data_IF_145342981355
#
_entry.id   IF_145342981355
#
_cell.length_a   1.000
_cell.length_b   1.000
_cell.length_c   1.000
_cell.angle_alpha   90.00
_cell.angle_beta   90.00
_cell.angle_gamma   90.00
#
_symmetry.space_group_name_H-M   'P 1'
#
loop_
_entity.id
_entity.type
_entity.pdbx_description
1 polymer ?
#
# COMPACT_ATOMS: atom_id res chain seq x y z
N UNK A 1 -25.18 -3.23 9.84
CA UNK A 1 -23.81 -2.75 10.04
C UNK A 1 -23.29 -4.20 10.38
N UNK A 2 -22.44 -4.46 10.04
CA UNK A 2 -21.20 -4.94 10.69
C UNK A 2 -20.57 -3.80 12.02
N UNK A 3 -20.35 -4.40 13.20
CA UNK A 3 -19.60 -3.50 14.04
C UNK A 3 -18.30 -4.27 13.73
N UNK A 4 -17.10 -3.53 14.50
CA UNK A 4 -15.81 -3.59 13.99
C UNK A 4 -15.44 -3.03 15.54
N UNK A 5 -14.29 -4.13 15.71
CA UNK A 5 -13.34 -3.51 17.35
C UNK A 5 -11.70 -3.39 16.68
N UNK A 6 -11.51 -2.07 17.18
CA UNK A 6 -10.38 -1.61 16.68
C UNK A 6 -8.98 -1.94 17.70
N UNK A 7 -8.05 -1.53 17.70
CA UNK A 7 -7.33 -1.71 18.63
C UNK A 7 -7.28 -1.02 19.54
N UNK A 8 -6.93 -2.21 21.24
CA UNK A 8 -7.46 -2.11 22.70
C UNK A 8 -8.79 -1.97 22.56
N UNK A 9 -9.60 -2.61 21.96
CA UNK A 9 -10.94 -2.75 21.88
C UNK A 9 -12.19 -1.22 22.09
N UNK A 10 -11.03 -0.39 21.73
CA UNK A 10 -12.26 1.01 21.70
C UNK A 10 -13.14 0.62 20.08
N UNK A 11 -14.06 1.30 20.64
CA UNK A 11 -14.99 1.62 19.59
C UNK A 11 -15.59 3.29 19.46
N UNK A 12 -14.76 3.79 19.35
CA UNK A 12 -14.25 5.35 19.33
C UNK A 12 -14.88 6.33 17.64
N UNK A 13 -15.28 5.58 17.07
CA UNK A 13 -15.46 5.64 15.54
C UNK A 13 -16.69 6.01 14.81
N UNK A 14 -17.65 7.12 15.39
CA UNK A 14 -18.62 7.60 14.40
C UNK A 14 -18.28 7.47 12.91
N UNK A 15 -17.85 6.72 11.99
CA UNK A 15 -17.35 6.96 10.86
C UNK A 15 -19.11 7.99 9.68
N UNK A 16 -18.93 9.13 9.52
CA UNK A 16 -20.03 10.17 8.65
C UNK A 16 -19.17 9.80 7.10
N UNK A 17 -19.64 8.41 6.58
CA UNK A 17 -19.66 8.23 5.48
C UNK A 17 -20.30 8.47 4.07
N UNK A 18 -21.39 9.27 4.95
CA UNK A 18 -22.34 10.04 3.55
C UNK A 18 -22.22 11.29 3.20
N UNK A 19 -21.56 12.07 3.82
CA UNK A 19 -20.40 13.64 3.67
C UNK A 19 -19.94 13.11 2.68
N UNK A 20 -18.58 11.83 3.36
CA UNK A 20 -17.31 11.71 2.46
C UNK A 20 -17.42 11.39 1.11
N UNK A 21 -18.64 10.38 1.11
CA UNK A 21 -19.28 9.49 -0.40
C UNK A 21 -19.00 10.70 -1.64
N UNK A 22 -19.92 11.73 -1.47
CA UNK A 22 -20.14 12.98 -2.68
C UNK A 22 -18.91 13.46 -2.76
N UNK A 23 -18.14 13.98 -1.89
CA UNK A 23 -16.98 14.89 -2.09
C UNK A 23 -15.74 13.58 -2.76
N UNK A 24 -15.49 12.59 -2.25
CA UNK A 24 -14.09 11.69 -2.85
C UNK A 24 -14.17 10.81 -3.69
N UNK A 25 -15.78 9.94 -4.44
CA UNK A 25 -16.24 9.73 -5.27
C UNK A 25 -17.12 9.82 -6.48
N UNK A 26 -17.14 9.51 -7.24
CA UNK A 26 -17.90 9.78 -8.84
C UNK A 26 -19.25 9.80 -8.53
N UNK A 27 -19.76 10.46 -8.27
CA UNK A 27 -21.17 11.08 -7.58
C UNK A 27 -22.33 11.22 -8.71
N UNK A 28 -21.28 11.79 -9.59
CA UNK A 28 -22.53 12.35 -10.85
C UNK A 28 -23.52 10.81 -11.78
N UNK A 29 -23.55 9.85 -10.99
CA UNK A 29 -24.42 8.99 -11.45
C UNK A 29 -24.37 8.82 -13.43
N UNK A 30 -22.86 9.07 -13.82
CA UNK A 30 -23.13 8.82 -15.21
C UNK A 30 -21.26 8.58 -15.42
N UNK A 31 -20.45 8.83 -14.81
CA UNK A 31 -19.25 8.26 -15.05
C UNK A 31 -19.62 6.75 -14.68
N UNK A 32 -18.93 5.85 -15.13
CA UNK A 32 -18.11 4.87 -14.99
C UNK A 32 -16.60 4.50 -14.13
N UNK A 33 -16.77 3.96 -12.70
CA UNK A 33 -15.73 3.58 -12.88
C UNK A 33 -14.27 3.55 -13.59
N UNK A 34 -13.34 4.21 -13.07
CA UNK A 34 -12.09 4.10 -13.81
C UNK A 34 -11.30 3.37 -12.66
N UNK A 35 -11.19 2.14 -12.75
CA UNK A 35 -10.40 0.93 -12.55
C UNK A 35 -9.81 -0.17 -12.85
N UNK A 36 -8.83 -0.53 -12.19
CA UNK A 36 -8.27 -2.09 -13.29
C UNK A 36 -8.52 -2.86 -12.07
N UNK A 37 -8.60 -4.52 -12.39
CA UNK A 37 -8.97 -5.33 -11.31
C UNK A 37 -8.17 -6.94 -11.86
N UNK A 38 -7.39 -7.07 -10.80
CA UNK A 38 -6.45 -8.23 -11.09
C UNK A 38 -6.99 -9.21 -9.63
N UNK A 39 -7.02 -10.66 -10.37
CA UNK A 39 -7.14 -11.81 -9.27
C UNK A 39 -6.06 -12.44 -9.01
N UNK A 40 -5.66 -13.17 -7.78
CA UNK A 40 -4.63 -13.64 -7.87
C UNK A 40 -5.05 -15.21 -6.39
N UNK A 41 -5.06 -16.40 -7.12
CA UNK A 41 -5.41 -17.06 -6.50
C UNK A 41 -4.67 -18.56 -6.55
N UNK A 42 -4.69 -19.26 -5.28
CA UNK A 42 -3.66 -20.13 -5.35
C UNK A 42 -4.19 -21.31 -4.59
N UNK A 43 -4.22 -22.53 -5.32
CA UNK A 43 -4.71 -23.85 -5.31
C UNK A 43 -4.07 -24.76 -4.35
N UNK A 44 -4.13 -25.55 -3.22
CA UNK A 44 -3.48 -26.80 -2.97
C UNK A 44 -3.78 -28.40 -2.77
N UNK A 45 -3.15 -29.08 -2.85
CA UNK A 45 -3.52 -30.46 -2.47
C UNK A 45 -4.38 -30.77 -1.20
N UNK A 46 -5.35 -31.23 -0.86
CA UNK A 46 -5.99 -31.94 0.20
C UNK A 46 -5.26 -33.03 1.07
N UNK A 47 -4.63 -32.85 1.83
CA UNK A 47 -3.63 -33.57 2.49
C UNK A 47 -4.51 -34.75 3.63
N UNK A 48 -5.64 -34.73 3.54
CA UNK A 48 -6.60 -35.37 4.29
C UNK A 48 -7.60 -36.88 3.25
N UNK A 49 -6.44 -36.83 2.41
CA UNK A 49 -6.69 -38.23 1.53
C UNK A 49 -5.98 -39.20 1.58
N UNK A 50 -6.14 -40.34 2.30
CA UNK A 50 -5.51 -41.47 2.40
C UNK A 50 -5.00 -41.98 0.81
N UNK A 51 -3.23 -41.64 0.84
CA UNK A 51 -2.66 -42.31 0.05
C UNK A 51 -2.29 -43.38 -0.41
N UNK A 52 -3.11 -43.55 -1.79
CA UNK A 52 -3.38 -44.55 -3.27
C UNK A 52 -4.05 -44.25 -3.93
N UNK A 53 -5.14 -43.46 -4.31
CA UNK A 53 -5.45 -42.33 -5.27
C UNK A 53 -4.15 -41.71 -6.02
N UNK A 54 -3.37 -42.38 -7.11
CA UNK A 54 -2.25 -41.79 -7.69
C UNK A 54 -3.06 -40.88 -8.46
N UNK A 55 -3.15 -39.33 -8.60
CA UNK A 55 -3.41 -38.52 -9.56
C UNK A 55 -2.27 -38.15 -10.75
N UNK A 56 -2.94 -38.48 -12.05
CA UNK A 56 -1.83 -37.96 -13.10
C UNK A 56 -1.46 -36.09 -13.41
N UNK A 57 -1.70 -35.38 -11.79
CA UNK A 57 -0.69 -34.12 -11.66
C UNK A 57 0.57 -34.54 -11.51
N UNK A 58 1.48 -34.22 -12.78
CA UNK A 58 2.96 -34.35 -12.32
C UNK A 58 3.44 -33.05 -10.70
N UNK A 59 3.41 -33.32 -10.08
CA UNK A 59 4.33 -32.91 -9.09
C UNK A 59 3.40 -32.01 -8.00
N UNK A 60 3.89 -32.22 -6.52
CA UNK A 60 3.33 -31.76 -5.47
C UNK A 60 3.33 -30.32 -5.39
N UNK A 61 3.18 -29.73 -6.54
CA UNK A 61 3.36 -28.43 -6.14
C UNK A 61 2.01 -27.58 -6.74
N UNK A 62 1.71 -26.48 -5.99
CA UNK A 62 0.38 -25.67 -6.03
C UNK A 62 0.41 -25.15 -7.17
N UNK A 63 -1.06 -24.92 -7.36
CA UNK A 63 -1.63 -24.59 -8.50
C UNK A 63 -1.69 -22.84 -8.21
N UNK A 64 -1.26 -22.11 -9.25
CA UNK A 64 -1.62 -20.96 -8.79
C UNK A 64 -1.60 -20.25 -10.12
N UNK A 65 -2.85 -19.18 -10.07
CA UNK A 65 -3.01 -18.66 -11.13
C UNK A 65 -3.06 -16.75 -10.66
N UNK A 66 -2.78 -16.01 -11.89
CA UNK A 66 -3.25 -14.82 -12.75
C UNK A 66 -4.03 -14.33 -13.07
N UNK A 67 -4.80 -13.51 -12.78
CA UNK A 67 -5.83 -12.77 -14.14
C UNK A 67 -5.41 -11.19 -13.95
N UNK A 68 -4.65 -10.51 -14.88
CA UNK A 68 -4.49 -9.43 -14.66
C UNK A 68 -5.44 -8.80 -15.56
N UNK A 69 -5.96 -7.26 -15.20
CA UNK A 69 -6.49 -6.37 -15.85
C UNK A 69 -6.14 -6.77 -17.80
N UNK A 70 -6.90 -6.79 -18.51
CA UNK A 70 -6.72 -6.78 -19.74
C UNK A 70 -7.60 -5.67 -20.60
N UNK A 71 -6.61 -4.28 -21.65
CA UNK A 71 -6.52 -3.30 -21.58
C UNK A 71 -8.05 -3.21 -22.69
N UNK A 72 -8.60 -4.35 -23.05
CA UNK A 72 -10.03 -4.57 -24.01
C UNK A 72 -10.87 -4.37 -23.44
N UNK A 73 -11.05 -4.63 -21.88
CA UNK A 73 -11.91 -4.95 -21.33
C UNK A 73 -12.10 -4.05 -20.18
N UNK A 74 -13.18 -3.09 -19.93
CA UNK A 74 -13.15 -1.82 -18.69
C UNK A 74 -12.99 -2.11 -17.34
N UNK A 75 -12.30 -2.47 -16.93
CA UNK A 75 -12.11 -3.11 -15.45
C UNK A 75 -13.23 -2.78 -14.41
N UNK A 76 -14.27 -1.66 -14.57
CA UNK A 76 -15.39 -1.83 -13.72
C UNK A 76 -16.25 -2.72 -14.13
N UNK A 77 -16.27 -3.48 -15.56
CA UNK A 77 -17.25 -4.21 -15.80
C UNK A 77 -16.49 -5.61 -15.36
N UNK A 78 -15.26 -5.78 -14.97
CA UNK A 78 -14.63 -7.21 -14.80
C UNK A 78 -15.05 -7.22 -13.15
N UNK A 79 -14.83 -5.87 -12.35
CA UNK A 79 -15.37 -5.47 -10.83
C UNK A 79 -16.90 -6.12 -11.15
N UNK A 80 -17.63 -5.67 -11.64
CA UNK A 80 -19.19 -5.80 -11.64
C UNK A 80 -19.04 -7.73 -11.69
N UNK A 81 -18.57 -8.64 -12.46
CA UNK A 81 -18.60 -9.80 -12.68
C UNK A 81 -17.93 -10.43 -11.48
N UNK A 82 -16.92 -10.12 -10.76
CA UNK A 82 -16.45 -10.48 -9.73
C UNK A 82 -17.22 -10.34 -8.86
N UNK A 83 -17.43 -8.78 -8.18
CA UNK A 83 -18.18 -9.13 -6.90
C UNK A 83 -19.53 -9.05 -6.29
N UNK A 84 -20.21 -8.70 -7.70
CA UNK A 84 -21.51 -8.50 -7.62
C UNK A 84 -22.74 -10.00 -8.28
N UNK A 85 -21.98 -10.46 -9.26
CA UNK A 85 -21.93 -11.59 -10.15
C UNK A 85 -21.39 -12.74 -9.31
N UNK A 86 -20.56 -12.71 -8.51
CA UNK A 86 -19.91 -13.89 -7.91
C UNK A 86 -18.80 -14.73 -8.72
N UNK A 87 -18.25 -13.76 -10.59
CA UNK A 87 -17.41 -14.75 -10.93
C UNK A 87 -16.26 -14.86 -10.34
N UNK A 88 -15.46 -15.86 -10.86
CA UNK A 88 -14.06 -15.86 -9.72
C UNK A 88 -13.23 -17.33 -10.16
N UNK A 89 -11.77 -16.95 -10.49
CA UNK A 89 -11.17 -18.05 -11.58
C UNK A 89 -10.75 -19.30 -10.54
N UNK A 90 -10.78 -20.07 -11.50
CA UNK A 90 -11.18 -21.56 -11.01
C UNK A 90 -9.71 -22.03 -10.99
N UNK A 91 -9.54 -23.98 -10.56
CA UNK A 91 -8.41 -24.22 -10.79
C UNK A 91 -8.34 -24.72 -12.09
N UNK A 92 -8.24 -23.88 -13.18
CA UNK A 92 -8.06 -24.56 -14.66
C UNK A 92 -7.57 -23.09 -15.40
N UNK A 93 -7.23 -22.10 -14.48
CA UNK A 93 -7.56 -20.39 -14.78
C UNK A 93 -8.77 -19.83 -15.16
N UNK A 94 -10.04 -20.50 -15.30
CA UNK A 94 -10.84 -19.88 -16.10
C UNK A 94 -11.59 -19.14 -15.05
N UNK A 95 -12.24 -17.67 -15.92
CA UNK A 95 -13.28 -16.56 -15.12
C UNK A 95 -14.62 -16.77 -15.04
N UNK A 96 -15.05 -17.72 -14.33
CA UNK A 96 -16.33 -18.36 -14.57
C UNK A 96 -16.96 -17.95 -13.16
N UNK A 97 -18.64 -17.73 -13.40
CA UNK A 97 -19.83 -17.82 -12.25
C UNK A 97 -19.66 -18.90 -11.40
N UNK A 98 -19.66 -19.87 -11.96
CA UNK A 98 -19.73 -21.54 -11.78
C UNK A 98 -18.44 -22.23 -11.56
N UNK A 99 -17.17 -21.67 -10.59
CA UNK A 99 -16.18 -22.68 -10.41
C UNK A 99 -16.24 -23.81 -10.61
N UNK A 100 -15.50 -24.43 -11.36
CA UNK A 100 -15.31 -26.09 -11.04
C UNK A 100 -14.66 -26.58 -10.35
N UNK A 101 -15.18 -27.41 -9.07
CA UNK A 101 -14.81 -27.96 -8.17
C UNK A 101 -13.62 -29.33 -8.55
N UNK A 102 -12.65 -29.02 -7.76
CA UNK A 102 -11.79 -30.48 -8.04
C UNK A 102 -11.63 -30.81 -6.86
N UNK A 103 -11.68 -32.15 -6.71
CA UNK A 103 -12.29 -33.13 -5.44
C UNK A 103 -10.62 -33.02 -5.06
N UNK A 104 -9.59 -33.03 -5.02
CA UNK A 104 -8.58 -33.09 -4.11
C UNK A 104 -8.00 -31.28 -4.31
N UNK A 105 -8.51 -30.39 -4.61
CA UNK A 105 -8.01 -29.45 -4.61
C UNK A 105 -8.99 -28.11 -3.73
N UNK A 106 -8.07 -27.17 -2.96
CA UNK A 106 -8.46 -26.66 -1.65
C UNK A 106 -8.12 -25.32 -2.07
N UNK A 107 -8.64 -24.18 -2.29
CA UNK A 107 -8.53 -22.92 -1.94
C UNK A 107 -7.39 -22.60 -1.24
N UNK A 108 -5.95 -22.27 -0.92
CA UNK A 108 -5.64 -21.87 -0.41
C UNK A 108 -5.19 -20.67 0.46
N UNK A 109 -5.42 -19.34 -0.89
CA UNK A 109 -6.23 -18.23 -0.90
C UNK A 109 -6.32 -17.01 -2.05
N UNK A 110 -7.18 -16.24 -1.71
CA UNK A 110 -7.55 -15.47 -2.92
C UNK A 110 -7.43 -14.04 -2.82
N UNK A 111 -6.78 -13.14 -3.69
CA UNK A 111 -6.65 -11.80 -3.67
C UNK A 111 -7.14 -11.17 -4.93
N UNK A 112 -8.53 -10.76 -4.35
CA UNK A 112 -8.70 -9.65 -5.45
C UNK A 112 -8.63 -8.22 -5.35
N UNK A 113 -7.46 -7.40 -6.58
CA UNK A 113 -6.94 -6.24 -6.28
C UNK A 113 -8.13 -5.49 -7.21
N UNK A 114 -8.15 -4.66 -6.61
CA UNK A 114 -8.77 -2.82 -7.27
C UNK A 114 -7.96 -2.21 -7.35
N UNK A 115 -7.41 -1.69 -8.59
CA UNK A 115 -6.68 -0.56 -8.74
C UNK A 115 -7.53 0.86 -8.53
N UNK A 116 -7.35 1.98 -7.67
CA UNK A 116 -8.38 2.94 -8.70
C UNK A 116 -6.93 4.32 -8.45
N UNK A 117 -7.41 5.44 -9.49
CA UNK A 117 -6.89 6.28 -9.61
C UNK A 117 -7.22 7.47 -8.94
N UNK A 118 -6.18 8.43 -8.51
CA UNK A 118 -6.22 9.25 -7.72
C UNK A 118 -6.79 10.60 -9.04
N UNK A 119 -7.98 11.21 -8.24
CA UNK A 119 -8.49 12.19 -9.28
C UNK A 119 -8.38 13.75 -8.59
N UNK A 120 -7.62 14.60 -9.16
CA UNK A 120 -7.09 15.96 -8.53
C UNK A 120 -8.56 17.23 -9.21
N UNK A 121 -9.74 17.15 -8.40
CA UNK A 121 -10.29 17.62 -8.98
C UNK A 121 -10.33 19.14 -8.73
N UNK A 122 -8.96 19.84 -7.50
CA UNK A 122 -8.64 21.20 -7.58
C UNK A 122 -7.43 21.66 -7.86
N UNK A 123 -6.41 22.36 -8.39
CA UNK A 123 -5.59 23.17 -8.18
C UNK A 123 -4.86 23.26 -7.05
N UNK A 124 -5.53 23.58 -5.98
CA UNK A 124 -5.57 23.62 -4.78
C UNK A 124 -4.62 22.46 -3.36
N UNK A 125 -4.90 21.03 -3.96
CA UNK A 125 -4.94 19.69 -3.48
C UNK A 125 -6.17 19.30 -2.37
N UNK A 126 -6.77 20.29 -1.68
CA UNK A 126 -8.10 20.05 -0.94
C UNK A 126 -8.87 19.24 -1.38
N UNK A 127 -9.05 18.64 -2.42
CA UNK A 127 -10.13 17.73 -3.33
C UNK A 127 -9.25 16.34 -3.65
N UNK A 128 -9.08 15.43 -2.62
CA UNK A 128 -8.51 14.87 -3.18
C UNK A 128 -9.43 13.45 -3.17
N UNK A 129 -9.83 13.09 -4.54
CA UNK A 129 -10.61 12.08 -4.81
C UNK A 129 -10.29 10.75 -5.29
N UNK A 130 -10.85 9.53 -5.44
CA UNK A 130 -10.90 8.06 -5.86
C UNK A 130 -11.85 8.50 -8.04
N UNK A 131 -11.35 7.84 -8.82
CA UNK A 131 -11.76 7.45 -9.33
C UNK A 131 -12.99 6.00 -9.59
N UNK A 132 -14.17 5.91 -8.31
CA UNK A 132 -14.75 4.93 -8.21
C UNK A 132 -16.25 5.68 -7.94
N UNK A 133 -17.10 4.88 -8.09
CA UNK A 133 -18.39 4.68 -7.83
C UNK A 133 -19.02 4.69 -6.21
N UNK A 134 -19.66 5.06 -5.20
CA UNK A 134 -20.10 4.74 -4.57
C UNK A 134 -20.51 2.80 -4.28
N UNK A 135 -21.50 2.73 -5.50
CA UNK A 135 -22.12 1.25 -5.71
C UNK A 135 -21.01 -0.37 -5.91
N UNK A 136 -19.69 0.46 -6.46
CA UNK A 136 -18.19 -0.48 -6.53
C UNK A 136 -17.93 -0.12 -5.22
N UNK A 137 -17.78 0.81 -4.61
CA UNK A 137 -17.19 0.61 -2.98
C UNK A 137 -18.00 -0.38 -2.62
N UNK A 138 -19.54 -0.39 -1.98
CA UNK A 138 -20.45 -0.81 -1.51
C UNK A 138 -20.39 -2.22 -1.71
N UNK A 139 -19.94 -2.40 -3.34
CA UNK A 139 -19.22 -4.33 -3.80
C UNK A 139 -18.48 -4.82 -3.25
N UNK A 140 -17.55 -4.02 -2.61
CA UNK A 140 -15.87 -4.40 -2.35
C UNK A 140 -16.33 -5.30 -0.60
N UNK A 141 -17.22 -4.49 -0.17
CA UNK A 141 -17.56 -4.67 1.34
C UNK A 141 -16.22 -4.62 2.43
N UNK A 142 -15.54 -3.16 1.86
CA UNK A 142 -14.41 -2.68 2.50
C UNK A 142 -14.76 -2.03 4.35
N UNK A 143 -13.96 -2.35 5.03
CA UNK A 143 -13.88 -1.14 6.37
C UNK A 143 -14.60 -0.20 5.92
N UNK A 144 -15.72 0.41 7.01
CA UNK A 144 -16.50 2.05 6.97
C UNK A 144 -15.15 3.08 6.56
N UNK A 145 -14.08 3.04 7.39
CA UNK A 145 -13.49 3.75 7.48
C UNK A 145 -12.45 3.86 6.20
N UNK A 146 -12.57 3.01 5.11
CA UNK A 146 -12.02 3.63 4.44
C UNK A 146 -11.55 5.04 3.50
N UNK A 147 -12.63 5.63 3.31
CA UNK A 147 -13.09 6.91 2.53
C UNK A 147 -12.04 7.94 3.21
N UNK A 148 -12.65 7.66 4.40
CA UNK A 148 -11.94 8.92 5.81
C UNK A 148 -10.32 8.44 5.88
N UNK A 149 -9.72 7.25 5.57
CA UNK A 149 -8.31 7.23 5.48
C UNK A 149 -7.85 7.68 4.34
N UNK A 150 -8.51 7.04 3.03
CA UNK A 150 -8.05 7.88 1.63
C UNK A 150 -7.91 9.40 1.67
N UNK A 151 -7.90 9.91 2.33
CA UNK A 151 -7.51 11.78 2.86
C UNK A 151 -6.19 11.64 3.36
N UNK A 152 -6.28 10.91 4.36
CA UNK A 152 -4.94 10.86 5.57
C UNK A 152 -3.72 10.49 4.73
N UNK A 153 -2.34 11.13 5.49
CA UNK A 153 -1.32 10.76 4.97
C UNK A 153 -0.42 10.00 6.24
N UNK A 154 0.60 8.99 6.14
CA UNK A 154 0.92 8.58 6.90
C UNK A 154 0.27 8.07 7.95
N UNK A 155 -1.29 7.04 8.23
CA UNK A 155 -1.03 6.72 9.14
C UNK A 155 -1.83 5.40 8.44
N UNK A 156 -2.24 5.03 9.52
CA UNK A 156 -1.97 3.13 9.72
C UNK A 156 -3.19 2.48 10.93
N UNK A 157 -4.01 1.79 10.63
CA UNK A 157 -5.10 0.93 11.42
C UNK A 157 -5.91 -0.65 10.80
N UNK A 158 -5.69 -1.33 11.86
CA UNK A 158 -6.36 -2.60 12.30
C UNK A 158 -7.71 -2.87 12.42
N UNK A 159 -8.86 -3.75 11.98
CA UNK A 159 -9.91 -4.12 12.83
C UNK A 159 -10.36 -5.29 12.64
N UNK A 160 -10.48 -5.80 13.20
CA UNK A 160 -11.72 -7.14 13.39
C UNK A 160 -12.92 -6.59 13.39
N UNK A 161 -13.39 -7.59 12.86
CA UNK A 161 -15.17 -8.12 12.95
C UNK A 161 -15.37 -8.63 14.38
N UNK A 162 -16.51 -7.87 15.04
CA UNK A 162 -17.04 -8.56 16.14
C UNK A 162 -16.61 -10.02 16.81
N UNK A 163 -17.27 -11.07 15.44
CA UNK A 163 -17.24 -12.24 15.28
C UNK A 163 -16.01 -12.79 14.81
N UNK A 164 -14.91 -11.64 14.63
CA UNK A 164 -13.52 -12.33 13.92
C UNK A 164 -13.44 -13.00 12.74
N UNK A 165 -14.48 -12.52 11.83
CA UNK A 165 -14.26 -13.44 10.96
C UNK A 165 -13.71 -12.23 9.80
N UNK A 166 -13.86 -11.22 9.53
CA UNK A 166 -12.99 -10.47 8.95
C UNK A 166 -11.70 -9.77 9.40
N UNK A 167 -10.86 -9.41 8.73
CA UNK A 167 -9.37 -8.71 9.43
C UNK A 167 -9.72 -7.32 8.38
N UNK A 168 -9.66 -5.90 8.33
CA UNK A 168 -9.17 -5.20 7.97
C UNK A 168 -7.82 -4.59 8.15
N UNK A 169 -7.21 -4.15 7.16
CA UNK A 169 -6.13 -3.21 7.56
C UNK A 169 -6.67 -1.98 6.26
N UNK A 170 -5.90 -0.74 7.12
CA UNK A 170 -5.94 0.10 5.89
C UNK A 170 -4.99 1.35 6.28
N UNK A 171 -4.11 1.41 5.16
CA UNK A 171 -2.89 1.79 4.86
C UNK A 171 -2.34 3.17 4.24
N UNK A 172 -2.43 4.56 4.84
CA UNK A 172 -2.15 5.51 4.00
C UNK A 172 -0.42 6.06 3.96
N UNK A 173 -0.13 5.57 2.89
CA UNK A 173 1.36 6.46 2.60
C UNK A 173 1.83 7.72 2.82
N UNK A 174 3.05 7.62 3.19
CA UNK A 174 3.47 8.74 2.67
C UNK A 174 3.66 9.75 1.11
N UNK A 175 3.86 10.87 1.60
CA UNK A 175 3.78 11.74 0.30
C UNK A 175 5.28 11.93 0.02
N UNK A 176 6.14 11.64 0.98
CA UNK A 176 7.66 12.07 0.96
C UNK A 176 8.64 10.99 1.17
N UNK A 177 9.37 10.23 0.81
CA UNK A 177 9.09 10.09 -0.95
C UNK A 177 7.86 9.83 -1.90
N UNK A 178 7.17 9.94 -2.40
CA UNK A 178 6.30 9.79 -3.65
C UNK A 178 6.76 8.40 -3.73
N UNK A 179 5.00 7.51 -3.76
CA UNK A 179 5.46 6.17 -4.63
C UNK A 179 4.21 6.34 -5.43
N UNK A 180 4.22 5.35 -6.40
CA UNK A 180 3.45 4.93 -6.98
C UNK A 180 1.82 4.74 -6.54
N UNK A 181 1.72 3.59 -5.56
CA UNK A 181 0.61 3.89 -4.64
C UNK A 181 0.92 4.53 -3.42
N UNK A 182 -0.41 5.09 -3.02
CA UNK A 182 -0.19 5.91 -1.96
C UNK A 182 -1.42 5.77 -0.84
N UNK A 183 -2.13 4.87 -1.13
CA UNK A 183 -3.09 4.05 -0.05
C UNK A 183 -3.51 2.85 -0.66
N UNK A 184 -4.00 2.27 1.03
CA UNK A 184 -4.40 0.81 0.51
C UNK A 184 -5.80 0.46 1.46
N UNK A 185 -6.88 -0.04 0.98
CA UNK A 185 -7.76 -0.56 1.72
C UNK A 185 -8.05 -2.05 1.77
N UNK A 186 -7.70 -3.15 2.66
CA UNK A 186 -8.20 -4.46 2.47
C UNK A 186 -8.88 -5.06 3.59
N UNK A 187 -9.75 -6.37 3.07
CA UNK A 187 -10.78 -6.79 4.31
C UNK A 187 -10.44 -8.48 3.97
N UNK A 188 -10.02 -8.88 4.85
CA UNK A 188 -9.92 -10.30 4.35
C UNK A 188 -10.71 -11.25 5.18
N UNK A 189 -11.61 -12.05 4.62
CA UNK A 189 -12.60 -13.33 4.69
C UNK A 189 -11.73 -14.16 5.67
N UNK A 190 -12.03 -14.93 6.21
CA UNK A 190 -11.13 -16.04 7.22
C UNK A 190 -12.12 -16.69 6.64
N UNK A 191 -13.64 -16.86 6.62
CA UNK A 191 -13.89 -18.31 5.84
C UNK A 191 -14.17 -18.63 4.47
N UNK A 192 -13.89 -17.77 3.74
CA UNK A 192 -13.27 -18.00 1.77
C UNK A 192 -11.98 -17.84 1.84
N UNK A 193 -11.31 -17.60 2.70
CA UNK A 193 -9.79 -17.19 2.16
C UNK A 193 -9.88 -16.07 1.23
N UNK A 194 -10.15 -15.31 1.00
CA UNK A 194 -10.51 -13.98 0.02
C UNK A 194 -10.05 -13.04 0.62
N UNK A 195 -9.18 -12.03 -0.16
CA UNK A 195 -8.89 -10.64 0.31
C UNK A 195 -9.33 -9.90 -0.67
N UNK A 196 -10.28 -8.84 -0.09
CA UNK A 196 -10.65 -8.07 -1.07
C UNK A 196 -9.65 -6.56 -0.95
N UNK A 197 -9.11 -6.14 -1.90
CA UNK A 197 -8.20 -5.03 -2.01
C UNK A 197 -8.10 -3.71 -2.52
N UNK A 198 -8.30 -2.62 -2.39
CA UNK A 198 -8.26 -1.43 -2.73
C UNK A 198 -7.33 -1.05 -2.82
N UNK A 199 -6.71 -0.73 -3.70
CA UNK A 199 -5.24 0.08 -4.22
C UNK A 199 -5.49 1.96 -4.89
N UNK A 200 -5.24 2.62 -4.10
CA UNK A 200 -4.87 4.06 -4.54
C UNK A 200 -3.66 4.29 -6.03
N UNK A 201 -3.49 4.55 -7.12
CA UNK A 201 -2.72 4.69 -7.68
C UNK A 201 -2.59 6.34 -7.46
N UNK A 202 -1.50 6.99 -7.06
CA UNK A 202 -0.97 8.32 -6.72
C UNK A 202 -0.20 8.73 -8.29
N UNK A 203 -0.06 7.79 -8.81
CA UNK A 203 1.46 7.96 -10.41
C UNK A 203 0.21 8.47 -11.50
N UNK A 204 0.41 9.57 -12.09
CA UNK A 204 -0.02 10.01 -13.30
C UNK A 204 0.82 9.43 -14.45
N UNK A 205 0.18 8.63 -15.46
CA UNK A 205 1.24 8.02 -16.65
C UNK A 205 1.55 9.70 -17.34
N UNK A 206 1.10 10.43 -17.69
CA UNK A 206 1.61 11.77 -17.87
C UNK A 206 2.65 12.39 -17.42
N UNK A 207 2.99 12.23 -16.47
CA UNK A 207 4.07 12.86 -15.44
C UNK A 207 5.00 12.13 -14.97
N UNK A 208 4.82 10.75 -14.57
CA UNK A 208 5.75 10.05 -13.81
C UNK A 208 6.35 8.82 -14.65
N UNK A 209 7.18 8.22 -14.43
CA UNK A 209 7.90 7.17 -15.19
C UNK A 209 6.95 5.90 -14.87
N UNK A 210 6.74 4.84 -15.79
CA UNK A 210 5.99 3.60 -15.86
C UNK A 210 6.94 2.83 -15.41
N UNK A 211 7.81 2.78 -15.55
CA UNK A 211 8.69 1.53 -15.16
C UNK A 211 8.35 1.49 -13.66
N UNK A 212 8.53 2.47 -12.78
CA UNK A 212 7.99 2.50 -11.31
C UNK A 212 6.98 0.96 -10.83
N UNK A 213 5.78 1.42 -12.20
CA UNK A 213 4.56 0.19 -11.93
C UNK A 213 5.40 -0.37 -12.22
N UNK A 214 5.91 -1.04 -13.56
CA UNK A 214 6.20 -2.04 -13.72
C UNK A 214 7.05 -3.21 -12.67
N UNK A 215 7.90 -2.28 -11.53
CA UNK A 215 8.88 -2.41 -10.80
C UNK A 215 7.77 -3.27 -9.50
N UNK A 216 7.02 -2.71 -9.89
CA UNK A 216 6.04 -3.23 -8.59
C UNK A 216 5.20 -4.43 -8.87
N UNK A 217 4.95 -5.07 -10.40
CA UNK A 217 4.15 -6.10 -10.65
C UNK A 217 5.04 -7.49 -10.77
N UNK A 218 6.54 -6.78 -11.06
CA UNK A 218 7.55 -7.89 -11.14
C UNK A 218 8.12 -8.23 -9.66
N UNK A 219 7.83 -7.40 -8.35
CA UNK A 219 7.94 -8.10 -7.61
C UNK A 219 6.84 -8.76 -6.98
N UNK A 220 5.26 -8.51 -6.71
CA UNK A 220 4.44 -9.27 -6.86
C UNK A 220 4.54 -10.87 -7.30
N UNK A 221 4.94 -10.50 -8.93
CA UNK A 221 5.51 -11.82 -9.27
C UNK A 221 6.22 -12.55 -8.90
N UNK A 222 7.48 -12.26 -8.31
CA UNK A 222 8.64 -12.72 -7.72
C UNK A 222 8.26 -13.75 -6.44
N UNK A 223 6.93 -12.85 -5.71
CA UNK A 223 6.28 -13.53 -4.93
C UNK A 223 5.42 -14.17 -4.89
N UNK A 224 5.21 -15.10 -6.38
CA UNK A 224 4.25 -16.00 -6.32
C UNK A 224 3.61 -17.09 -5.41
N UNK A 225 4.73 -17.89 -4.93
CA UNK A 225 4.83 -18.78 -3.61
C UNK A 225 4.35 -18.45 -2.70
N UNK A 226 3.69 -16.97 -2.06
CA UNK A 226 2.63 -16.11 -0.91
C UNK A 226 1.44 -15.75 -1.77
N UNK A 227 0.93 -16.01 -2.73
CA UNK A 227 0.45 -14.91 -3.33
C UNK A 227 -1.27 -15.35 -2.66
N UNK A 228 -1.17 -16.52 -2.12
CA UNK A 228 -2.53 -17.14 -1.22
C UNK A 228 -2.81 -16.45 0.25
N UNK A 229 -1.21 -15.53 0.52
CA UNK A 229 -1.21 -15.01 1.80
C UNK A 229 -1.96 -13.34 1.84
N UNK A 230 -2.70 -13.18 2.53
CA UNK A 230 -3.55 -11.67 2.61
C UNK A 230 -2.51 -10.47 2.68
N UNK A 231 -1.62 -10.62 3.31
CA UNK A 231 -0.82 -9.49 3.27
C UNK A 231 0.68 -9.46 2.30
N UNK A 232 0.31 -10.42 1.41
CA UNK A 232 1.14 -10.04 0.16
C UNK A 232 1.36 -8.62 -0.37
N UNK A 233 -0.14 -8.06 -0.81
CA UNK A 233 -0.06 -6.86 -1.30
C UNK A 233 0.62 -5.37 -0.22
N UNK A 234 -0.07 -5.36 0.53
CA UNK A 234 0.42 -4.63 2.01
C UNK A 234 2.18 -4.64 1.95
N UNK A 235 2.78 -5.93 1.93
CA UNK A 235 4.28 -6.23 2.27
C UNK A 235 4.97 -5.56 0.92
N UNK A 236 4.54 -5.99 -0.73
CA UNK A 236 5.24 -5.26 -1.86
C UNK A 236 5.05 -3.91 -1.40
N UNK A 237 3.92 -3.37 -1.23
CA UNK A 237 3.83 -1.89 -1.50
C UNK A 237 4.86 -1.12 -0.01
N UNK A 238 4.91 -1.64 0.92
CA UNK A 238 5.73 -0.99 2.01
C UNK A 238 7.12 -1.50 1.58
N UNK A 239 7.58 -2.53 0.79
CA UNK A 239 8.99 -2.60 0.55
C UNK A 239 9.15 -1.57 -0.31
N UNK A 240 8.32 -1.24 -1.58
CA UNK A 240 8.58 0.14 -2.72
C UNK A 240 8.50 0.89 -1.61
N UNK A 241 7.87 1.47 -1.09
CA UNK A 241 8.14 2.01 0.25
C UNK A 241 9.35 2.39 0.75
N UNK A 242 9.98 1.33 1.64
CA UNK A 242 10.99 1.68 1.77
C UNK A 242 12.09 1.64 0.96
N UNK A 243 12.27 1.58 0.11
CA UNK A 243 13.32 1.48 -1.20
C UNK A 243 13.27 2.82 -1.51
N UNK A 244 12.66 3.32 -2.14
CA UNK A 244 12.53 4.92 -2.31
C UNK A 244 12.88 5.87 -0.90
N UNK A 245 12.50 5.00 0.21
CA UNK A 245 12.86 6.20 1.55
C UNK A 245 14.16 5.87 1.44
N UNK A 246 15.19 4.60 1.52
CA UNK A 246 16.07 4.60 1.25
C UNK A 246 17.05 5.49 0.16
N UNK A 247 16.58 5.86 -1.18
CA UNK A 247 17.34 6.09 -2.51
C UNK A 247 17.11 8.25 -1.96
N UNK A 248 15.66 8.46 -1.28
CA UNK A 248 15.52 9.38 -0.62
C UNK A 248 16.28 10.20 0.94
N UNK A 249 16.69 9.10 1.17
CA UNK A 249 17.35 9.53 2.45
C UNK A 249 19.06 9.67 1.97
N UNK A 250 19.52 8.71 1.19
CA UNK A 250 20.85 8.83 0.31
C UNK A 250 20.94 10.21 -0.36
N UNK A 251 20.11 10.69 -1.05
CA UNK A 251 19.92 12.24 -1.76
C UNK A 251 20.41 13.28 -0.33
N UNK A 252 19.53 13.05 0.60
CA UNK A 252 19.72 14.27 1.47
C UNK A 252 20.59 13.94 1.92
N UNK A 253 21.57 13.04 2.40
CA UNK A 253 22.70 13.05 3.09
C UNK A 253 23.80 13.55 2.07
N UNK A 254 23.30 13.62 0.66
CA UNK A 254 24.13 14.11 -0.41
C UNK A 254 24.03 16.08 -0.22
N UNK A 255 22.52 15.98 0.09
CA UNK A 255 22.35 17.69 0.40
C UNK A 255 23.13 18.04 1.46
N UNK A 256 22.96 17.40 2.14
CA UNK A 256 23.82 18.07 3.47
C UNK A 256 24.99 17.72 4.07
N UNK A 257 25.89 17.38 3.05
CA UNK A 257 27.40 16.93 2.43
C UNK A 257 28.02 18.69 1.42
N UNK A 258 26.99 18.93 0.87
CA UNK A 258 26.93 19.83 -0.26
C UNK A 258 26.56 21.12 0.40
N UNK A 259 25.84 21.15 1.72
CA UNK A 259 25.71 22.15 2.38
C UNK A 259 27.00 22.61 3.58
N UNK A 260 27.38 21.70 4.16
CA UNK A 260 28.15 21.23 4.71
C UNK A 260 29.28 22.11 4.07
N UNK A 261 29.52 21.89 3.10
CA UNK A 261 30.90 22.07 2.28
C UNK A 261 30.67 23.86 1.92
N UNK A 262 29.69 24.06 1.25
CA UNK A 262 29.06 25.94 1.27
C UNK A 262 29.28 26.18 2.36
N UNK A 263 28.42 25.74 3.67
CA UNK A 263 28.83 26.67 5.03
C UNK A 263 30.31 26.70 5.31
N UNK A 264 31.56 25.78 4.91
CA UNK A 264 32.98 25.59 5.23
C UNK A 264 33.57 26.66 4.53
N UNK A 265 33.00 26.38 2.96
CA UNK A 265 33.79 27.74 2.13
C UNK A 265 33.65 29.31 2.87
N UNK A 266 32.28 30.12 2.66
CA UNK A 266 32.21 30.91 3.66
C UNK A 266 32.72 31.10 4.51
N UNK A 267 32.70 29.86 5.97
CA UNK A 267 33.38 30.46 6.93
C UNK A 267 35.16 30.43 6.85
N UNK A 268 35.86 29.82 5.70
CA UNK A 268 36.78 30.80 5.15
C UNK A 268 37.08 31.40 4.43
N UNK A 269 36.36 31.93 3.85
CA UNK A 269 35.94 33.45 3.25
C UNK A 269 36.02 34.82 4.57
N UNK A 270 35.18 34.40 5.35
CA UNK A 270 34.94 35.30 6.39
C UNK A 270 36.17 35.56 7.45
N UNK A 271 36.51 34.28 7.12
CA UNK A 271 38.70 34.05 7.99
C UNK A 271 39.10 34.75 7.83
N UNK A 272 39.34 34.58 6.34
CA UNK A 272 40.04 35.18 5.33
C UNK A 272 40.12 37.17 5.15
N UNK A 273 38.85 36.82 5.14
CA UNK A 273 38.30 38.32 5.16
C UNK A 273 38.17 39.40 6.14
N UNK A 274 38.43 38.61 7.58
CA UNK A 274 38.81 39.15 8.78
C UNK A 274 39.89 39.45 8.99
N UNK A 275 41.03 38.49 8.32
CA UNK A 275 42.48 37.99 8.69
C UNK A 275 43.00 39.55 7.66
N UNK A 276 42.56 39.85 6.24
CA UNK A 276 42.43 40.68 5.52
C UNK A 276 42.22 41.83 5.98
N UNK A 277 41.18 42.42 6.32
CA UNK A 277 40.52 43.49 7.04
C UNK A 277 41.33 44.00 8.25
N UNK A 278 42.01 42.95 9.42
CA UNK A 278 42.70 43.04 10.34
C UNK A 278 44.04 43.79 9.73
N UNK A 279 44.71 43.15 8.64
CA UNK A 279 46.11 43.53 7.77
C UNK A 279 45.94 44.84 6.98
N UNK A 280 44.95 45.37 6.52
CA UNK A 280 44.82 46.25 5.49
C UNK A 280 44.18 47.75 6.84
N UNK A 281 43.59 47.28 8.15
CA UNK A 281 43.44 48.38 9.34
C UNK A 281 44.87 48.40 9.62
N UNK A 282 45.98 47.88 9.83
CA UNK A 282 47.46 47.35 10.65
C UNK A 282 47.94 48.52 9.52
N UNK A 283 47.87 48.11 7.93
CA UNK A 283 48.90 48.48 6.61
C UNK A 283 48.32 50.33 6.83
N UNK A 284 46.97 50.35 7.18
CA UNK A 284 46.40 51.85 6.99
C UNK A 284 46.60 52.68 8.43
N UNK A 285 47.09 52.22 9.22
CA UNK A 285 47.59 52.95 10.39
C UNK A 285 49.21 53.41 9.89
N UNK A 286 49.39 51.92 9.40
CA UNK A 286 51.12 52.24 9.23
C UNK A 286 51.56 53.28 8.09
N UNK A 287 50.85 53.09 6.76
CA UNK A 287 50.55 54.35 5.94
C UNK A 287 50.09 55.29 5.98
N UNK A 288 50.03 56.56 6.97
CA UNK A 288 49.35 57.89 6.81
C UNK A 288 50.40 58.14 5.29
N UNK A 289 49.66 58.36 4.29
CA UNK A 289 50.01 59.18 2.64
C UNK A 289 49.50 58.19 1.57
N UNK A 290 48.02 59.68 1.69
CA UNK A 290 47.88 59.42 -0.08
C UNK A 290 46.81 58.39 -0.31
N UNK A 291 45.87 58.50 -1.41
CA UNK A 291 45.46 58.55 -3.04
C UNK A 291 44.59 57.37 -2.72
N UNK A 292 43.09 57.29 -2.70
CA UNK A 292 41.75 57.31 -4.00
C UNK A 292 42.08 55.80 -4.93
N UNK A 293 41.82 54.67 -4.63
CA UNK A 293 41.79 53.80 -5.66
C UNK A 293 40.06 53.50 -5.04
N UNK A 294 39.24 52.86 -6.51
CA UNK A 294 37.76 52.08 -6.31
C UNK A 294 38.56 50.99 -5.74
N UNK A 295 37.68 50.38 -4.42
CA UNK A 295 37.51 49.30 -4.25
C UNK A 295 36.63 48.17 -4.99
N UNK A 296 36.87 47.45 -5.08
CA UNK A 296 36.15 46.44 -6.21
C UNK A 296 34.69 46.20 -5.35
N UNK A 297 33.90 46.16 -5.05
CA UNK A 297 31.93 45.90 -4.73
C UNK A 297 32.08 44.42 -4.75
N UNK A 298 32.87 43.86 -3.32
CA UNK A 298 32.63 42.38 -3.10
C UNK A 298 30.89 41.90 -3.10
N UNK A 299 31.16 40.82 -4.01
CA UNK A 299 29.30 40.17 -4.11
C UNK A 299 28.74 40.03 -2.20
N UNK A 300 27.67 40.73 -2.68
CA UNK A 300 26.66 41.34 -1.40
C UNK A 300 26.26 39.79 -0.38
N UNK A 301 25.33 40.28 0.70
CA UNK A 301 24.87 39.54 1.70
C UNK A 301 23.94 39.05 0.96
N UNK A 302 23.21 38.68 -0.42
CA UNK A 302 22.55 37.20 -1.19
C UNK A 302 22.92 36.23 -1.12
N UNK A 303 24.49 35.90 -0.17
CA UNK A 303 24.89 34.35 -0.16
C UNK A 303 24.25 33.33 0.96
N UNK A 304 24.18 34.54 1.91
CA UNK A 304 23.75 34.17 3.53
C UNK A 304 22.42 33.41 3.64
N UNK A 305 21.81 34.65 2.50
CA UNK A 305 20.10 34.27 2.58
C UNK A 305 19.72 33.14 2.02
N UNK A 306 20.58 32.43 0.83
CA UNK A 306 20.47 31.68 -0.09
C UNK A 306 21.07 30.27 0.89
N UNK A 307 21.63 30.44 1.83
CA UNK A 307 22.52 29.65 2.33
C UNK A 307 21.61 29.02 3.69
N UNK A 308 20.77 29.86 4.34
CA UNK A 308 19.83 29.62 5.29
C UNK A 308 19.09 29.09 5.03
N UNK A 309 18.45 29.42 3.75
CA UNK A 309 17.46 28.59 2.75
C UNK A 309 17.56 27.28 2.31
N UNK A 310 18.89 27.20 1.72
CA UNK A 310 19.17 25.77 1.69
C UNK A 310 19.21 24.75 2.93
N UNK A 311 19.80 25.43 3.82
CA UNK A 311 19.61 24.54 5.41
C UNK A 311 18.07 23.98 5.64
N UNK A 312 17.32 25.24 5.58
CA UNK A 312 16.01 24.90 6.16
C UNK A 312 15.29 23.84 5.27
N UNK A 313 15.50 24.02 3.69
CA UNK A 313 14.90 23.19 2.72
C UNK A 313 15.62 21.33 3.18
N UNK A 314 17.04 21.51 3.46
CA UNK A 314 17.23 20.20 3.59
C UNK A 314 16.78 19.84 5.07
N UNK A 315 16.39 20.58 6.18
CA UNK A 315 16.03 20.18 7.15
C UNK A 315 15.00 19.69 7.38
N UNK A 316 14.21 20.61 6.82
CA UNK A 316 12.91 20.06 6.36
C UNK A 316 12.64 18.78 5.68
N UNK A 317 13.58 18.46 4.56
CA UNK A 317 13.30 17.28 3.91
C UNK A 317 14.02 15.81 4.81
N UNK A 318 14.56 16.47 5.81
CA UNK A 318 15.19 15.29 6.60
C UNK A 318 14.15 14.90 7.79
N UNK A 319 13.04 15.73 8.56
CA UNK A 319 12.22 15.67 9.01
C UNK A 319 11.27 14.96 8.32
N UNK A 320 10.67 15.23 7.41
CA UNK A 320 9.90 14.38 6.38
C UNK A 320 10.12 13.05 6.51
N UNK A 321 11.36 12.93 6.32
CA UNK A 321 11.68 11.41 6.14
C UNK A 321 11.68 10.49 7.26
N UNK A 322 12.15 11.28 8.14
CA UNK A 322 11.99 10.72 9.53
C UNK A 322 11.17 10.71 10.00
N UNK A 323 9.74 11.27 9.71
CA UNK A 323 8.54 10.81 9.91
C UNK A 323 7.79 9.71 9.21
N UNK A 324 8.55 9.52 7.53
CA UNK A 324 8.10 8.63 7.07
C UNK A 324 8.89 7.11 7.83
N UNK A 325 9.80 7.44 7.92
CA UNK A 325 10.84 5.92 8.54
C UNK A 325 9.96 5.90 10.05
N UNK A 326 9.38 6.91 10.76
CA UNK A 326 8.87 6.04 11.92
C UNK A 326 7.26 5.74 11.53
N UNK A 327 7.23 5.96 10.34
CA UNK A 327 5.64 5.54 10.43
C UNK A 327 5.81 4.08 9.65
N UNK A 328 6.73 3.82 8.99
CA UNK A 328 6.65 2.44 8.06
C UNK A 328 7.34 1.99 9.42
N UNK A 329 7.50 2.37 10.71
CA UNK A 329 8.21 1.43 11.91
C UNK A 329 6.81 0.41 12.60
N UNK A 330 5.26 2.13 12.84
CA UNK A 330 4.07 1.21 13.13
C UNK A 330 3.31 0.92 12.34
N UNK A 331 3.60 0.62 11.19
CA UNK A 331 2.84 -0.11 10.03
C UNK A 331 3.40 -1.40 10.00
N UNK A 332 4.65 -1.81 10.09
CA UNK A 332 5.57 -2.74 10.62
C UNK A 332 4.96 -3.54 11.78
N UNK A 333 4.95 -2.93 12.61
CA UNK A 333 4.91 -3.13 13.18
C UNK A 333 3.00 -4.02 14.08
N UNK A 334 2.11 -3.18 13.33
CA UNK A 334 0.75 -3.55 12.98
C UNK A 334 0.77 -4.25 12.32
N UNK A 335 1.25 -4.90 11.24
CA UNK A 335 1.25 -6.03 10.41
C UNK A 335 2.21 -7.17 10.96
N UNK A 336 2.82 -7.07 12.19
CA UNK A 336 3.47 -7.78 12.63
C UNK A 336 2.12 -8.63 13.57
N UNK A 337 1.91 -8.04 14.33
CA UNK A 337 0.71 -8.01 15.52
C UNK A 337 -0.71 -8.55 14.36
N UNK A 338 -1.54 -8.22 13.22
CA UNK A 338 -2.39 -8.61 12.97
C UNK A 338 -2.16 -10.18 11.77
N UNK A 339 -0.80 -10.18 11.55
CA UNK A 339 -0.42 -11.51 11.21
C UNK A 339 -0.46 -12.56 12.52
N UNK A 340 0.26 -12.38 13.64
CA UNK A 340 0.01 -13.06 14.93
C UNK A 340 -1.35 -13.44 15.20
N UNK A 341 -2.48 -12.36 15.67
CA UNK A 341 -4.02 -12.86 15.62
C UNK A 341 -4.23 -13.28 14.57
N UNK A 342 -3.79 -13.32 13.15
CA UNK A 342 -4.26 -14.31 11.82
C UNK A 342 -4.05 -15.42 12.41
N UNK A 343 -2.98 -15.49 12.40
CA UNK A 343 -2.66 -17.11 12.39
C UNK A 343 -2.56 -17.90 13.46
N UNK A 344 -2.99 -17.47 14.91
CA UNK A 344 -4.22 -17.67 15.85
C UNK A 344 -5.64 -17.74 15.69
N UNK A 345 -5.94 -17.52 14.61
CA UNK A 345 -7.36 -17.55 14.19
C UNK A 345 -7.14 -18.62 13.19
N UNK A 346 -6.87 -18.73 12.35
CA UNK A 346 -6.66 -19.47 11.29
C UNK A 346 -6.45 -21.00 11.74
N UNK A 347 -5.25 -21.34 12.84
CA UNK A 347 -5.16 -22.20 13.29
C UNK A 347 -6.70 -22.95 14.73
N UNK A 348 -7.08 -21.86 15.24
CA UNK A 348 -8.26 -22.07 15.72
C UNK A 348 -9.42 -22.42 14.59
N UNK A 349 -9.39 -21.88 13.44
CA UNK A 349 -10.52 -22.16 12.57
C UNK A 349 -10.28 -23.35 11.84
N UNK A 350 -8.98 -23.20 11.35
CA UNK A 350 -9.13 -24.78 10.52
C UNK A 350 -9.32 -26.27 11.50
N UNK A 351 -9.25 -26.31 12.72
CA UNK A 351 -9.26 -26.86 13.66
C UNK A 351 -11.17 -27.39 13.57
N UNK A 352 -12.04 -26.12 13.53
CA UNK A 352 -13.13 -25.96 13.58
C UNK A 352 -13.75 -26.45 11.87
N UNK A 353 -13.32 -26.04 11.04
CA UNK A 353 -13.98 -26.49 9.99
C UNK A 353 -13.63 -27.76 9.25
N UNK A 354 -12.09 -28.92 9.79
CA UNK A 354 -12.19 -29.91 9.59
C UNK A 354 -12.87 -30.54 10.54
N UNK A 355 -13.62 -30.15 11.71
CA UNK A 355 -14.57 -31.13 12.68
C UNK A 355 -15.74 -30.79 11.73
N UNK A 356 -16.54 -30.10 11.76
CA UNK A 356 -17.68 -30.21 10.96
C UNK A 356 -17.48 -30.40 9.28
N UNK A 357 -16.54 -30.56 8.62
CA UNK A 357 -16.43 -31.30 7.26
C UNK A 357 -16.48 -32.79 7.73
N UNK A 358 -15.85 -32.79 9.08
CA UNK A 358 -15.80 -34.44 9.68
C UNK A 358 -17.14 -35.02 9.69
N UNK A 359 -17.92 -34.49 10.06
CA UNK A 359 -19.42 -34.29 10.89
C UNK A 359 -20.35 -34.31 9.46
N UNK A 360 -19.91 -33.61 8.18
CA UNK A 360 -20.86 -33.69 6.90
C UNK A 360 -20.77 -34.78 6.45
N UNK A 361 -18.93 -35.21 6.24
CA UNK A 361 -19.11 -36.48 6.01
C UNK A 361 -19.65 -37.90 6.45
N UNK A 362 -19.29 -38.13 7.81
CA UNK A 362 -20.58 -38.67 8.44
C UNK A 362 -21.37 -38.90 8.18
N UNK A 363 -22.46 -37.83 8.12
CA UNK A 363 -23.96 -37.83 7.98
C UNK A 363 -23.96 -38.21 6.60
N UNK A 364 -23.14 -37.99 5.66
CA UNK A 364 -23.38 -38.65 4.39
C UNK A 364 -22.93 -40.05 3.73
N UNK A 365 -22.31 -40.21 4.91
CA UNK A 365 -21.77 -42.20 4.78
C UNK A 365 -23.07 -42.33 5.32
N UNK A 366 -23.44 -42.59 6.47
CA UNK A 366 -24.79 -42.74 7.42
C UNK A 366 -25.80 -42.81 6.40
N UNK A 367 -26.39 -41.77 5.45
CA UNK A 367 -27.35 -41.89 4.54
C UNK A 367 -27.32 -42.10 3.67
N UNK A 368 -25.90 -42.87 3.06
CA UNK A 368 -26.21 -44.14 1.51
C UNK A 368 -26.25 -45.58 2.42
N UNK A 369 -25.67 -45.52 3.62
CA UNK A 369 -25.65 -47.03 4.00
C UNK A 369 -27.18 -47.31 4.42
N UNK A 370 -27.82 -46.01 4.64
CA UNK A 370 -29.22 -46.44 4.81
C UNK A 370 -30.46 -46.91 3.84
N UNK A 371 -29.79 -46.14 2.92
CA UNK A 371 -30.08 -46.03 1.46
C UNK A 371 -30.16 -47.59 0.58
N UNK A 372 -29.23 -48.01 0.59
CA UNK A 372 -28.65 -49.42 0.07
C UNK A 372 -29.37 -50.63 0.77
N UNK A 373 -29.84 -50.55 2.03
CA UNK A 373 -30.61 -51.39 3.19
C UNK A 373 -32.38 -51.19 2.52
N UNK A 374 -32.72 -50.83 1.91
CA UNK A 374 -33.95 -50.24 1.25
C UNK A 374 -33.92 -51.23 -0.10
#
# INVERSE_FOLDING_TARGET
MARFQGLDSSDLFRFDTLALRDDILLADGKSASKVEYDEYVVFKKDNGIPSGMKTELEGDQDISFQLQHKDDVPGHRTLDLAFRRGYSVDHNGVFTQEPVRHPELVLDGRVRRVICFRRNKSFDRREDGITMTPDDLDAMDLHPATLQYSRRVTNESRFWSLDRSKLSLILSFSKNPRTPYDFLSMTYDVRNRTSSVLVRQSFHPRQHSLENLDEYDQRLEACRAHWAHPFITPVVLLQVQFMRTEEAVMENINHVKSLEWEVSSIAGFEAFEMERERRSKLMRRLTFGTQNEKVPQVAGPMSMANLMKSAHDVLKESIKLLDTVRWMERVVKLMLQAGDELAERMSTGELKIRLDDFHVRDTDADRRDQQEQQ
#
